data_IF_856594596913
#
_entry.id   IF_856594596913
#
_cell.length_a   1.000
_cell.length_b   1.000
_cell.length_c   1.000
_cell.angle_alpha   90.00
_cell.angle_beta   90.00
_cell.angle_gamma   90.00
#
_symmetry.space_group_name_H-M   'P 1'
#
loop_
_entity.id
_entity.type
_entity.pdbx_description
1 polymer ?
#
# COMPACT_ATOMS: atom_id res chain seq x y z
N UNK A 1 -18.22 8.98 -20.17
CA UNK A 1 -17.64 8.05 -19.09
C UNK A 1 -16.58 7.83 -18.67
N UNK A 2 -15.29 7.36 -19.60
CA UNK A 2 -14.35 7.49 -18.79
C UNK A 2 -13.33 8.43 -18.15
N UNK A 3 -13.74 9.56 -18.05
CA UNK A 3 -13.14 10.97 -17.72
C UNK A 3 -13.75 11.00 -16.11
N UNK A 4 -15.01 10.05 -15.83
CA UNK A 4 -15.49 10.31 -14.54
C UNK A 4 -14.64 9.02 -13.55
N UNK A 5 -14.35 8.01 -14.28
CA UNK A 5 -13.61 6.81 -13.64
C UNK A 5 -12.52 7.16 -12.94
N UNK A 6 -11.59 7.91 -13.87
CA UNK A 6 -10.18 8.26 -14.30
C UNK A 6 -9.68 9.23 -13.25
N UNK A 7 -11.09 10.45 -12.98
CA UNK A 7 -11.24 11.74 -12.14
C UNK A 7 -11.73 10.34 -10.43
N UNK A 8 -12.20 9.49 -10.33
CA UNK A 8 -12.36 8.86 -9.30
C UNK A 8 -11.06 7.99 -8.56
N UNK A 9 -10.35 7.79 -10.08
CA UNK A 9 -9.16 7.19 -9.14
C UNK A 9 -7.69 7.76 -9.02
N UNK A 10 -7.68 8.93 -9.67
CA UNK A 10 -7.14 9.88 -9.23
C UNK A 10 -7.54 10.55 -7.61
N UNK A 11 -8.09 10.57 -7.60
CA UNK A 11 -8.70 10.85 -6.00
C UNK A 11 -8.33 10.02 -4.96
N UNK A 12 -8.50 8.40 -5.32
CA UNK A 12 -8.00 7.86 -4.09
C UNK A 12 -6.74 7.78 -4.16
N UNK A 13 -5.96 7.83 -5.41
CA UNK A 13 -4.09 7.92 -5.28
C UNK A 13 -3.57 8.97 -4.50
N UNK A 14 -4.92 10.37 -4.65
CA UNK A 14 -4.58 11.61 -3.78
C UNK A 14 -4.75 11.29 -2.08
N UNK A 15 -5.95 10.72 -2.11
CA UNK A 15 -6.26 10.36 -0.67
C UNK A 15 -4.98 9.20 -0.22
N UNK A 16 -5.40 8.11 -0.61
CA UNK A 16 -3.98 7.27 -0.47
C UNK A 16 -2.37 8.25 -0.01
N UNK A 17 -2.17 9.20 -0.89
CA UNK A 17 -0.91 9.72 -0.50
C UNK A 17 -1.32 10.66 0.71
N UNK A 18 -2.33 11.36 0.76
CA UNK A 18 -2.31 12.24 1.94
C UNK A 18 -2.77 11.63 3.23
N UNK A 19 -3.21 10.19 3.17
CA UNK A 19 -3.03 9.27 4.36
C UNK A 19 -1.70 8.48 5.06
N UNK A 20 -0.93 8.79 3.40
CA UNK A 20 0.59 8.36 3.93
C UNK A 20 1.32 9.60 4.85
N UNK A 21 1.10 10.44 4.07
CA UNK A 21 2.25 12.07 4.54
C UNK A 21 2.26 12.53 6.04
N UNK A 22 1.53 11.87 7.40
CA UNK A 22 1.69 12.38 8.19
C UNK A 22 2.07 11.35 8.77
N UNK A 23 2.46 10.29 8.84
CA UNK A 23 2.23 8.65 9.36
C UNK A 23 3.83 9.08 10.62
N UNK A 24 4.94 9.90 9.70
CA UNK A 24 6.21 9.52 10.59
C UNK A 24 6.17 11.02 11.48
N UNK A 25 5.33 12.37 10.99
CA UNK A 25 4.85 13.44 11.57
C UNK A 25 4.16 13.40 13.10
N UNK A 26 3.52 12.17 13.23
CA UNK A 26 2.45 12.48 14.13
C UNK A 26 2.65 12.93 15.46
N UNK A 27 4.45 12.75 15.87
CA UNK A 27 4.48 13.38 16.87
C UNK A 27 5.13 14.83 17.18
N UNK A 28 5.28 15.58 15.88
CA UNK A 28 5.01 16.73 15.53
C UNK A 28 3.92 17.53 15.86
N UNK A 29 3.20 16.84 16.10
CA UNK A 29 1.62 17.56 16.06
C UNK A 29 1.18 17.58 18.10
N UNK A 30 1.41 18.49 18.51
CA UNK A 30 1.37 18.69 20.09
C UNK A 30 0.20 18.48 20.68
N UNK A 31 -1.11 18.33 19.77
CA UNK A 31 -2.67 18.14 19.74
C UNK A 31 -3.20 16.92 20.00
N UNK A 32 -2.38 15.79 19.09
CA UNK A 32 -2.54 14.35 18.94
C UNK A 32 -2.51 13.71 20.65
N UNK A 33 -2.77 13.96 21.63
CA UNK A 33 -1.72 14.23 22.85
C UNK A 33 -2.59 12.04 23.51
N UNK A 34 -3.29 11.53 22.84
CA UNK A 34 -4.24 10.88 23.58
C UNK A 34 -3.08 9.44 22.96
N UNK A 35 -2.74 9.07 21.66
CA UNK A 35 -2.59 7.06 21.49
C UNK A 35 -1.94 7.64 19.73
N UNK A 36 -0.73 8.38 19.68
CA UNK A 36 -0.16 8.65 18.54
C UNK A 36 -0.28 7.53 17.52
N UNK A 37 0.69 6.11 18.13
CA UNK A 37 0.66 4.81 17.68
C UNK A 37 -1.01 4.34 16.76
N UNK A 38 -1.86 4.70 17.53
CA UNK A 38 -3.15 4.30 17.22
C UNK A 38 -3.70 5.21 15.84
N UNK A 39 -2.88 6.40 15.47
CA UNK A 39 -3.05 7.18 14.89
C UNK A 39 -2.64 6.75 13.53
N UNK A 40 -1.19 6.50 13.41
CA UNK A 40 -0.34 6.27 12.56
C UNK A 40 -0.64 4.59 12.07
N UNK A 41 -1.33 3.68 12.91
CA UNK A 41 -1.75 2.78 12.25
C UNK A 41 -2.73 2.62 11.21
N UNK A 42 -3.96 3.85 11.66
CA UNK A 42 -5.31 3.80 10.93
C UNK A 42 -5.03 4.92 9.91
N UNK A 43 -4.06 5.58 9.96
CA UNK A 43 -3.65 6.21 8.46
C UNK A 43 -2.78 5.30 7.67
N UNK A 44 -2.05 4.33 8.04
CA UNK A 44 -1.54 3.00 7.48
C UNK A 44 -2.64 2.79 7.04
N UNK A 45 -3.41 1.98 6.91
CA UNK A 45 -4.17 1.45 7.02
C UNK A 45 -5.86 1.96 6.21
N UNK A 46 -5.81 3.33 6.46
CA UNK A 46 -6.56 4.65 5.51
C UNK A 46 -5.89 4.38 3.73
N UNK A 47 -4.64 4.72 4.71
CA UNK A 47 -3.78 4.57 2.86
C UNK A 47 -4.16 3.77 2.10
N UNK A 48 -4.03 1.92 2.60
CA UNK A 48 -4.33 0.65 1.95
C UNK A 48 -5.07 0.61 1.48
N UNK A 49 -6.67 1.07 1.95
CA UNK A 49 -7.57 1.19 1.96
C UNK A 49 -7.90 1.71 0.30
N UNK A 50 -7.38 3.08 0.73
CA UNK A 50 -8.34 4.15 -0.33
C UNK A 50 -7.22 3.31 -1.74
N UNK A 51 -5.53 2.68 -1.93
CA UNK A 51 -4.86 2.26 -2.74
C UNK A 51 -6.08 0.74 -3.39
N UNK A 52 -6.29 0.01 -2.33
CA UNK A 52 -7.51 -0.85 -2.65
C UNK A 52 -8.74 -0.53 -2.80
N UNK A 53 -9.14 0.48 -3.23
CA UNK A 53 -10.59 1.06 -3.50
C UNK A 53 -10.29 1.10 -5.16
N UNK A 54 -9.20 1.45 -5.42
CA UNK A 54 -8.71 1.50 -6.86
C UNK A 54 -9.56 0.02 -7.87
N UNK A 55 -8.98 -1.14 -7.37
CA UNK A 55 -9.77 -2.53 -8.43
C UNK A 55 -11.02 -2.08 -7.83
N UNK A 56 -12.09 -1.77 -6.88
CA UNK A 56 -13.06 -1.76 -6.73
C UNK A 56 -14.00 -0.63 -8.13
N UNK A 57 -13.07 0.54 -7.94
CA UNK A 57 -13.37 1.66 -9.13
C UNK A 57 -13.38 1.26 -10.57
N UNK A 58 -12.21 0.16 -11.05
CA UNK A 58 -11.79 -0.51 -12.15
C UNK A 58 -13.07 -2.07 -11.96
N UNK A 59 -13.98 -2.28 -11.53
CA UNK A 59 -14.66 -3.38 -11.73
C UNK A 59 -15.82 -2.69 -12.40
N UNK A 60 -15.98 -3.59 -13.83
CA UNK A 60 -16.66 -3.23 -15.00
C UNK A 60 -16.53 -2.37 -15.48
N UNK A 61 -15.48 -1.63 -15.57
CA UNK A 61 -14.68 -0.63 -16.80
C UNK A 61 -14.05 -1.36 -17.57
N UNK A 62 -13.65 -0.94 -18.86
CA UNK A 62 -13.23 -1.71 -19.92
C UNK A 62 -11.66 -2.06 -19.58
N UNK A 63 -11.00 -1.91 -18.53
CA UNK A 63 -9.48 -1.25 -17.91
C UNK A 63 -9.21 -2.77 -16.62
N UNK A 64 -10.18 -3.65 -16.50
CA UNK A 64 -10.20 -4.41 -15.17
C UNK A 64 -9.13 -5.15 -15.26
N UNK A 65 -8.81 -5.12 -14.08
CA UNK A 65 -7.55 -5.27 -13.34
C UNK A 65 -8.35 -6.04 -12.18
N UNK A 66 -7.68 -6.94 -11.67
CA UNK A 66 -8.15 -7.22 -10.10
C UNK A 66 -6.97 -7.26 -9.22
N UNK A 67 -6.70 -6.51 -8.02
CA UNK A 67 -6.00 -6.81 -7.15
C UNK A 67 -5.94 -8.47 -6.35
N UNK A 68 -6.78 -9.03 -6.59
CA UNK A 68 -7.25 -10.39 -6.19
C UNK A 68 -6.32 -11.44 -6.92
N UNK A 69 -5.26 -12.12 -6.82
CA UNK A 69 -4.61 -13.51 -7.22
C UNK A 69 -4.18 -12.94 -8.43
N UNK A 70 -3.41 -11.58 -8.26
CA UNK A 70 -2.93 -11.08 -9.72
C UNK A 70 -1.69 -11.93 -10.33
N UNK A 71 -1.54 -11.52 -11.62
CA UNK A 71 -0.14 -12.26 -12.64
C UNK A 71 0.89 -10.70 -11.35
N UNK A 72 0.73 -9.56 -11.39
CA UNK A 72 0.88 -9.03 -10.15
C UNK A 72 1.38 -9.18 -9.23
N UNK A 73 2.54 -9.68 -8.48
CA UNK A 73 2.54 -9.59 -7.11
C UNK A 73 2.37 -8.93 -6.28
N UNK A 74 2.56 -7.08 -6.91
CA UNK A 74 2.33 -5.99 -6.21
C UNK A 74 0.92 -6.14 -5.64
N UNK A 75 0.47 -6.39 -6.49
CA UNK A 75 -1.37 -6.18 -6.39
C UNK A 75 -1.89 -6.69 -5.63
N UNK A 76 -0.89 -8.07 -5.83
CA UNK A 76 -1.66 -9.30 -4.64
C UNK A 76 -1.31 -8.91 -3.45
N UNK A 77 -0.04 -8.29 -3.09
CA UNK A 77 0.54 -8.02 -1.37
C UNK A 77 -0.76 -6.54 -1.09
N UNK A 78 -0.72 -5.50 -2.07
CA UNK A 78 -1.65 -4.51 -1.70
C UNK A 78 -2.94 -5.05 -0.88
N UNK A 79 -3.75 -5.99 -1.79
CA UNK A 79 -5.28 -6.87 -0.90
C UNK A 79 -4.41 -7.54 -0.15
N UNK A 80 -3.91 -8.38 0.28
CA UNK A 80 -3.36 -9.07 1.37
C UNK A 80 -2.88 -7.99 2.70
N UNK A 81 -2.30 -7.41 2.71
CA UNK A 81 -1.72 -6.22 3.36
C UNK A 81 -3.28 -5.75 3.83
N UNK A 82 -4.40 -4.84 2.71
CA UNK A 82 -5.55 -4.28 3.50
C UNK A 82 -5.72 -5.14 4.31
N UNK A 83 -6.53 -6.31 3.34
CA UNK A 83 -7.42 -7.52 4.30
C UNK A 83 -6.61 -7.55 5.42
N UNK A 84 -5.50 -7.96 5.98
CA UNK A 84 -4.87 -8.11 7.24
C UNK A 84 -5.35 -7.24 8.18
N UNK A 85 -5.07 -5.83 7.54
CA UNK A 85 -5.40 -4.26 8.50
C UNK A 85 -6.40 -4.23 8.55
N UNK A 86 -7.57 -5.05 7.88
CA UNK A 86 -8.93 -4.49 8.40
C UNK A 86 -9.65 -5.91 8.70
N UNK A 87 -9.41 -6.93 8.57
CA UNK A 87 -9.79 -8.20 8.65
C UNK A 87 -9.40 -8.68 10.37
N UNK A 88 -8.24 -8.57 10.47
CA UNK A 88 -7.03 -9.09 11.53
C UNK A 88 -6.94 -7.79 12.46
N UNK A 89 -6.70 -7.78 13.73
CA UNK A 89 -6.53 -6.82 14.64
C UNK A 89 -5.59 -5.90 14.10
N UNK A 90 -5.68 -4.66 14.18
CA UNK A 90 -5.22 -3.68 13.72
C UNK A 90 -3.84 -3.26 14.47
N UNK A 91 -2.92 -3.40 13.30
CA UNK A 91 -1.46 -4.07 14.06
C UNK A 91 -0.97 -2.47 14.44
N UNK A 92 -0.27 -2.51 15.64
CA UNK A 92 0.79 -1.38 16.17
C UNK A 92 1.75 -1.21 15.12
N UNK A 93 2.18 -0.15 14.58
CA UNK A 93 3.44 0.26 13.70
C UNK A 93 4.40 0.55 14.80
N UNK A 94 5.25 -0.53 14.81
CA UNK A 94 6.90 -0.56 15.70
C UNK A 94 7.57 0.84 14.87
N UNK A 95 8.42 1.41 16.03
CA UNK A 95 9.34 2.65 15.53
C UNK A 95 10.91 2.08 15.52
N UNK A 96 11.64 1.72 14.02
CA UNK A 96 12.52 1.64 13.85
C UNK A 96 13.08 2.63 14.04
N UNK A 97 14.58 2.87 14.18
CA UNK A 97 15.99 3.69 13.70
C UNK A 97 16.81 3.46 12.65
N UNK A 98 16.72 3.63 11.56
CA UNK A 98 17.36 3.69 10.54
C UNK A 98 18.63 4.50 10.75
N UNK A 99 19.78 4.09 10.22
CA UNK A 99 21.07 4.60 10.43
C UNK A 99 21.46 4.66 8.65
N UNK A 100 21.72 6.20 8.65
CA UNK A 100 21.81 6.78 7.06
C UNK A 100 22.87 7.35 6.50
N UNK A 101 23.91 6.34 6.16
CA UNK A 101 25.20 7.24 5.61
C UNK A 101 25.13 7.52 4.14
N UNK A 102 25.63 8.74 4.25
CA UNK A 102 25.73 9.54 2.53
C UNK A 102 27.41 10.23 2.99
N UNK A 103 28.33 9.42 2.50
CA UNK A 103 29.42 10.37 2.34
C UNK A 103 29.98 10.08 4.07
N UNK A 104 30.69 11.60 4.58
CA UNK A 104 30.97 11.76 5.54
C UNK A 104 29.68 11.75 6.79
N UNK A 105 28.76 11.80 6.17
CA UNK A 105 27.57 12.25 6.96
C UNK A 105 26.60 11.07 7.70
N UNK A 106 26.59 11.03 9.01
CA UNK A 106 25.54 10.26 9.66
C UNK A 106 24.19 10.71 10.30
N UNK A 107 23.65 10.02 9.93
CA UNK A 107 22.01 10.56 10.16
C UNK A 107 21.29 9.70 10.39
N UNK A 108 20.02 9.87 11.83
CA UNK A 108 19.39 8.14 12.33
C UNK A 108 18.61 9.14 12.18
N UNK A 109 17.26 8.10 11.32
CA UNK A 109 15.93 8.55 10.98
C UNK A 109 15.02 7.55 11.90
N UNK A 110 13.82 8.41 12.36
CA UNK A 110 13.02 7.45 13.29
C UNK A 110 12.02 7.28 11.54
N UNK A 111 11.42 5.65 11.98
CA UNK A 111 11.26 5.28 10.72
C UNK A 111 9.59 4.02 11.89
N UNK A 112 8.34 4.05 10.89
CA UNK A 112 7.81 2.95 11.11
C UNK A 112 7.51 2.01 10.56
N UNK A 113 7.45 0.63 10.83
CA UNK A 113 7.56 -0.65 10.64
C UNK A 113 5.83 -1.43 10.88
N UNK A 114 5.31 -2.55 10.18
CA UNK A 114 4.05 -3.15 10.38
C UNK A 114 4.97 -4.29 10.78
N UNK A 115 4.87 -4.60 12.28
CA UNK A 115 5.57 -5.85 12.28
C UNK A 115 4.88 -6.82 12.64
N UNK A 116 4.96 -8.43 13.00
CA UNK A 116 4.32 -9.85 13.61
C UNK A 116 3.50 -9.94 11.93
N UNK A 117 3.89 -9.40 10.70
CA UNK A 117 3.22 -10.01 9.38
C UNK A 117 3.96 -11.16 9.58
N UNK A 118 3.09 -12.71 9.40
CA UNK A 118 3.40 -13.85 9.51
C UNK A 118 2.88 -14.61 7.98
N UNK A 119 3.45 -15.77 8.00
CA UNK A 119 2.49 -16.64 6.88
C UNK A 119 0.97 -16.97 7.89
N UNK A 120 1.04 -17.07 9.10
CA UNK A 120 -0.05 -17.88 9.72
C UNK A 120 -0.74 -16.99 10.09
N UNK A 121 -0.56 -15.66 10.11
CA UNK A 121 -1.51 -14.66 10.12
C UNK A 121 -2.60 -14.63 9.21
N UNK A 122 -1.58 -14.44 7.98
CA UNK A 122 -1.98 -14.35 6.78
C UNK A 122 -3.40 -15.41 6.01
N UNK A 123 -2.99 -16.91 6.35
CA UNK A 123 -3.85 -18.19 6.66
C UNK A 123 -4.79 -17.28 7.06
N UNK A 124 -5.29 -16.70 8.47
CA UNK A 124 -6.64 -16.45 9.05
C UNK A 124 -7.53 -15.17 8.18
N UNK A 125 -6.77 -15.16 6.83
CA UNK A 125 -7.74 -14.01 5.76
C UNK A 125 -8.62 -14.99 4.97
N UNK A 126 -9.80 -14.41 4.62
CA UNK A 126 -10.98 -14.87 3.90
C UNK A 126 -10.28 -15.73 2.55
N UNK A 127 -9.63 -14.58 1.64
CA UNK A 127 -9.13 -14.73 0.76
C UNK A 127 -7.68 -15.44 0.11
N UNK A 128 -7.53 -16.08 1.39
CA UNK A 128 -5.96 -16.86 1.12
C UNK A 128 -5.61 -18.42 0.32
N UNK A 129 -6.79 -18.85 0.41
CA UNK A 129 -7.33 -19.81 -0.67
C UNK A 129 -6.96 -19.68 -2.01
N UNK A 130 -6.41 -18.30 -2.53
CA UNK A 130 -6.42 -17.91 -3.89
C UNK A 130 -5.29 -17.77 -4.05
N UNK A 131 -4.10 -17.86 -2.81
CA UNK A 131 -2.53 -17.66 -3.08
C UNK A 131 -2.01 -19.21 -3.25
N UNK A 132 -0.51 -19.58 -3.44
CA UNK A 132 0.19 -20.07 -3.16
C UNK A 132 0.59 -20.06 -2.03
N UNK A 133 0.92 -21.03 -1.14
CA UNK A 133 1.90 -20.81 -0.17
C UNK A 133 3.04 -19.74 -0.16
N UNK A 134 4.07 -20.71 -1.25
CA UNK A 134 5.16 -20.15 -1.52
C UNK A 134 5.20 -18.74 -2.22
N UNK A 135 4.29 -18.30 -2.47
CA UNK A 135 4.32 -17.23 -3.12
C UNK A 135 3.52 -15.50 -2.10
N UNK A 136 3.36 -16.26 -1.04
CA UNK A 136 2.90 -15.59 0.03
C UNK A 136 3.83 -15.25 0.59
N UNK A 137 4.45 -16.46 1.37
CA UNK A 137 5.54 -16.22 1.62
C UNK A 137 6.50 -15.25 1.24
N UNK A 138 7.03 -15.47 0.10
CA UNK A 138 7.99 -14.45 -1.10
C UNK A 138 7.47 -13.14 -0.94
N UNK A 139 5.95 -12.76 -0.92
CA UNK A 139 5.15 -11.63 -0.69
C UNK A 139 5.63 -10.64 0.95
N UNK A 140 5.74 -11.99 1.50
CA UNK A 140 6.21 -10.94 3.27
C UNK A 140 7.09 -10.92 3.33
N UNK A 141 8.12 -11.42 2.75
CA UNK A 141 9.62 -11.25 2.46
C UNK A 141 10.17 -9.90 2.09
N UNK A 142 9.76 -10.02 0.72
CA UNK A 142 9.92 -8.64 0.03
C UNK A 142 9.26 -7.49 0.94
N UNK A 143 8.22 -7.98 1.19
CA UNK A 143 7.67 -6.67 2.22
C UNK A 143 7.67 -6.01 3.58
N UNK A 144 8.60 -7.55 4.34
CA UNK A 144 9.42 -7.11 5.53
C UNK A 144 10.95 -6.12 5.16
N UNK A 145 11.40 -6.82 3.89
CA UNK A 145 12.62 -6.23 3.57
C UNK A 145 11.89 -4.88 3.05
N UNK A 146 11.24 -4.60 1.97
CA UNK A 146 11.23 -2.94 1.71
C UNK A 146 10.78 -1.95 2.92
N UNK A 147 9.98 -2.92 3.98
CA UNK A 147 9.59 -1.43 4.64
C UNK A 147 10.52 -1.56 5.86
N UNK A 148 11.51 -2.12 6.09
CA UNK A 148 12.63 -1.86 6.61
C UNK A 148 13.97 -1.26 6.18
N UNK A 149 13.72 -1.11 5.13
CA UNK A 149 14.54 -0.24 4.49
C UNK A 149 13.93 0.91 4.06
N UNK A 150 12.86 1.57 4.22
CA UNK A 150 12.11 3.04 3.57
C UNK A 150 11.28 3.18 4.44
N UNK A 151 10.87 2.81 5.53
CA UNK A 151 9.97 2.68 6.40
C UNK A 151 8.09 2.59 5.96
N UNK A 152 7.36 2.65 6.27
CA UNK A 152 5.56 2.33 5.77
C UNK A 152 5.56 3.67 5.16
N UNK A 153 6.02 4.57 5.39
CA UNK A 153 5.30 5.74 4.75
C UNK A 153 5.90 5.90 3.40
N UNK A 154 7.65 5.63 2.41
CA UNK A 154 7.96 5.66 1.49
C UNK A 154 7.72 4.21 0.93
N UNK A 155 7.31 3.23 1.67
CA UNK A 155 6.97 1.90 1.19
C UNK A 155 5.37 2.56 0.72
N UNK A 156 4.88 3.21 1.04
CA UNK A 156 3.12 3.34 0.47
C UNK A 156 3.36 3.85 -0.55
N UNK A 157 4.57 4.90 -0.69
CA UNK A 157 4.32 6.42 -1.86
C UNK A 157 4.97 5.07 -3.01
N UNK A 158 5.83 4.37 -2.95
CA UNK A 158 6.43 3.29 -3.73
C UNK A 158 5.15 2.58 -4.41
N UNK A 159 4.43 2.12 -3.60
CA UNK A 159 3.19 1.32 -4.01
C UNK A 159 2.28 2.24 -5.09
N UNK A 160 1.53 3.34 -4.69
CA UNK A 160 1.14 4.19 -5.33
C UNK A 160 1.63 4.67 -5.98
N UNK A 161 3.15 4.89 -6.22
CA UNK A 161 3.60 5.42 -7.55
C UNK A 161 3.63 3.89 -8.91
N UNK A 162 3.64 2.84 -8.49
CA UNK A 162 3.44 2.04 -8.70
C UNK A 162 2.10 1.62 -9.38
N UNK A 163 1.25 1.49 -8.83
CA UNK A 163 -0.57 1.45 -9.29
C UNK A 163 -0.84 2.84 -10.17
N UNK A 164 -0.22 4.18 -9.99
CA UNK A 164 -0.61 5.16 -10.87
C UNK A 164 0.08 4.76 -12.29
N UNK A 165 1.44 4.57 -12.66
CA UNK A 165 2.42 4.14 -13.58
C UNK A 165 1.47 2.91 -14.28
N UNK A 166 1.28 1.59 -13.57
CA UNK A 166 0.87 0.53 -14.48
C UNK A 166 -0.62 0.93 -15.22
N UNK A 167 -1.44 1.99 -14.24
CA UNK A 167 -2.94 2.46 -14.93
C UNK A 167 -2.77 3.39 -15.79
N UNK A 168 -1.46 4.61 -16.29
CA UNK A 168 -1.44 5.17 -17.37
C UNK A 168 -0.92 4.47 -18.54
N UNK A 169 -0.40 3.36 -17.81
CA UNK A 169 0.04 2.56 -19.02
C UNK A 169 -1.09 1.76 -19.69
N UNK A 170 -1.76 0.94 -18.88
CA UNK A 170 -2.64 0.61 -18.94
C UNK A 170 -3.75 1.12 -20.05
N UNK A 171 -4.17 1.67 -19.53
CA UNK A 171 -5.36 3.07 -20.08
C UNK A 171 -4.61 3.71 -21.39
N UNK A 172 -3.01 4.21 -21.60
CA UNK A 172 -2.78 4.23 -23.22
C UNK A 172 -2.40 3.59 -23.79
N UNK A 173 -2.26 1.55 -23.37
CA UNK A 173 -2.72 0.70 -24.67
C UNK A 173 -4.10 0.50 -25.01
N UNK A 174 -4.92 0.78 -24.05
CA UNK A 174 -6.14 1.58 -24.65
C UNK A 174 -6.62 2.39 -25.58
N UNK A 175 -6.19 3.21 -25.48
CA UNK A 175 -6.73 4.46 -26.08
C UNK A 175 -6.24 4.44 -27.79
N UNK A 176 -4.83 3.38 -27.50
CA UNK A 176 -3.87 3.08 -29.39
C UNK A 176 -4.92 2.22 -29.92
N UNK A 177 -5.58 0.97 -29.15
CA UNK A 177 -5.86 -0.08 -30.06
C UNK A 177 -7.22 0.65 -30.48
N UNK A 178 -8.24 1.98 -29.74
CA UNK A 178 -9.49 1.93 -29.77
C UNK A 178 -8.68 3.27 -31.30
N UNK A 179 -8.02 3.89 -31.52
CA UNK A 179 -7.90 4.68 -32.44
C UNK A 179 -7.40 4.17 -34.24
N UNK A 180 -7.09 2.81 -33.82
CA UNK A 180 -6.42 2.07 -35.03
C UNK A 180 -7.64 1.08 -35.67
N UNK A 181 -9.05 1.30 -35.26
CA UNK A 181 -10.18 0.87 -35.16
C UNK A 181 -11.25 2.02 -36.21
#
# INVERSE_FOLDING_TARGET
MANKEYKSIQEALKSARFFASPIELIDQHQYLKEKPDQIRASLFRASLCEIARIDDLLKGTVIYFSFVASKDPIFSLIKLLRNFQVQLVPHQLENVEIEVTSGSDFMVYKNYIASNITLHEFQKLRDFHKYEYSQIEKLILWFDENQRKLGVTQFLYSLIKYVDTHLVERLNKHRKLNKNL
#
